data_IF_611899901013
#
_entry.id   IF_611899901013
#
_cell.length_a   1.000
_cell.length_b   1.000
_cell.length_c   1.000
_cell.angle_alpha   90.00
_cell.angle_beta   90.00
_cell.angle_gamma   90.00
#
_symmetry.space_group_name_H-M   'P 1'
#
loop_
_entity.id
_entity.type
_entity.pdbx_description
1 polymer ?
#
# COMPACT_ATOMS: atom_id res chain seq x y z
N UNK A 1 4.42 -31.97 -20.35
CA UNK A 1 4.88 -31.07 -19.31
C UNK A 1 3.90 -30.58 -18.59
N UNK A 2 3.23 -30.52 -17.41
CA UNK A 2 3.13 -29.83 -16.46
C UNK A 2 3.50 -28.34 -16.60
N UNK A 3 3.52 -27.63 -16.71
CA UNK A 3 3.54 -25.99 -16.27
C UNK A 3 4.05 -25.94 -15.19
N UNK A 4 4.92 -25.21 -14.21
CA UNK A 4 5.83 -24.92 -13.05
C UNK A 4 4.70 -24.13 -12.44
N UNK A 5 4.36 -24.49 -11.14
CA UNK A 5 3.66 -23.43 -10.33
C UNK A 5 4.35 -22.79 -9.65
N UNK A 6 3.60 -21.50 -8.98
CA UNK A 6 4.26 -20.61 -7.85
C UNK A 6 4.55 -21.05 -6.85
N UNK A 7 4.36 -21.81 -6.20
CA UNK A 7 4.97 -22.57 -5.44
C UNK A 7 6.08 -23.57 -5.32
N UNK A 8 6.29 -24.27 -6.55
CA UNK A 8 7.31 -24.60 -7.35
C UNK A 8 8.58 -23.41 -7.44
N UNK A 9 8.29 -22.66 -7.64
CA UNK A 9 8.78 -21.68 -7.70
C UNK A 9 9.63 -21.25 -6.86
N UNK A 10 8.50 -20.63 -5.62
CA UNK A 10 8.94 -20.59 -4.27
C UNK A 10 9.84 -21.60 -3.35
N UNK A 11 9.76 -22.41 -3.83
CA UNK A 11 10.18 -23.87 -3.21
C UNK A 11 11.80 -23.37 -3.80
N UNK A 12 11.86 -23.22 -5.12
CA UNK A 12 13.10 -23.18 -5.54
C UNK A 12 14.13 -21.51 -5.42
N UNK A 13 13.31 -20.87 -5.62
CA UNK A 13 13.87 -19.45 -4.43
C UNK A 13 14.27 -19.59 -3.18
N UNK A 14 13.95 -20.10 -2.17
CA UNK A 14 13.69 -20.55 -0.84
C UNK A 14 15.59 -21.02 -0.74
N UNK A 15 15.75 -22.40 -1.80
CA UNK A 15 16.95 -22.72 -2.09
C UNK A 15 18.09 -21.63 -2.60
N UNK A 16 17.74 -20.92 -3.99
CA UNK A 16 18.35 -19.73 -3.91
C UNK A 16 19.09 -18.85 -2.79
N UNK A 17 18.39 -18.35 -2.25
CA UNK A 17 18.57 -17.50 -0.64
C UNK A 17 19.04 -18.12 0.31
N UNK A 18 19.07 -19.54 0.40
CA UNK A 18 20.25 -20.06 0.97
C UNK A 18 21.51 -20.33 0.65
N UNK A 19 21.88 -20.32 -0.26
CA UNK A 19 23.51 -20.26 -0.92
C UNK A 19 23.98 -19.16 -1.15
N UNK A 20 22.82 -17.94 -0.90
CA UNK A 20 23.52 -16.52 -0.58
C UNK A 20 23.20 -16.38 1.00
N UNK A 21 22.35 -16.70 1.90
CA UNK A 21 22.72 -16.66 3.29
C UNK A 21 23.76 -17.53 3.69
N UNK A 22 24.21 -18.75 2.84
CA UNK A 22 25.81 -19.14 3.10
C UNK A 22 27.29 -18.25 2.90
N UNK A 23 26.88 -17.35 2.12
CA UNK A 23 27.54 -16.16 2.13
C UNK A 23 27.62 -15.03 3.07
N UNK A 24 26.91 -15.21 3.71
CA UNK A 24 26.77 -14.32 5.19
C UNK A 24 25.77 -13.12 4.46
N UNK A 25 25.04 -13.05 3.28
CA UNK A 25 24.13 -11.95 3.36
C UNK A 25 22.78 -12.27 3.54
N UNK A 26 22.17 -11.13 4.74
CA UNK A 26 21.22 -11.33 5.18
C UNK A 26 20.07 -11.01 4.15
N UNK A 27 18.88 -12.11 4.34
CA UNK A 27 17.52 -11.65 2.95
C UNK A 27 16.60 -12.01 4.02
N UNK A 28 15.50 -11.48 3.87
CA UNK A 28 14.05 -11.73 4.43
C UNK A 28 13.58 -11.84 3.81
N UNK A 29 12.68 -13.75 3.26
CA UNK A 29 11.51 -13.62 2.49
C UNK A 29 10.28 -13.73 2.78
N UNK A 30 9.30 -13.51 2.56
CA UNK A 30 8.03 -13.12 3.22
C UNK A 30 7.25 -13.65 1.54
N UNK A 31 6.09 -15.24 2.13
CA UNK A 31 5.32 -15.63 1.04
C UNK A 31 3.67 -14.73 1.48
N UNK A 32 2.79 -14.92 0.90
CA UNK A 32 1.74 -14.25 0.91
C UNK A 32 0.74 -15.74 -0.46
N UNK A 33 0.84 -16.96 0.47
CA UNK A 33 0.07 -17.69 -0.61
C UNK A 33 -1.47 -17.67 -1.21
N UNK A 34 -2.14 -16.19 -0.43
CA UNK A 34 -3.68 -16.54 -0.89
C UNK A 34 -3.90 -15.62 -1.69
N UNK A 35 -2.49 -14.18 -1.95
CA UNK A 35 -2.37 -12.88 -2.96
C UNK A 35 -0.68 -13.71 -4.31
N UNK A 36 -0.91 -14.58 -4.14
CA UNK A 36 0.54 -15.16 -4.65
C UNK A 36 1.54 -13.95 -4.92
N UNK A 37 2.00 -13.51 -3.94
CA UNK A 37 2.86 -12.35 -3.56
C UNK A 37 4.08 -13.32 -2.99
N UNK A 38 5.56 -12.75 -3.35
CA UNK A 38 6.48 -13.31 -2.48
C UNK A 38 7.34 -11.80 -2.52
N UNK A 39 7.90 -11.84 -1.39
CA UNK A 39 8.16 -10.39 -0.65
C UNK A 39 9.97 -10.91 -0.41
N UNK A 40 10.75 -10.13 -0.96
CA UNK A 40 12.08 -10.66 -0.81
C UNK A 40 13.10 -9.00 -0.15
N UNK A 41 13.34 -9.12 1.11
CA UNK A 41 14.01 -7.92 1.13
C UNK A 41 15.64 -7.65 1.85
N UNK A 42 16.29 -7.00 1.26
CA UNK A 42 17.51 -6.97 1.79
C UNK A 42 18.06 -6.66 2.74
N UNK A 43 19.61 -6.41 2.68
CA UNK A 43 20.20 -5.75 4.22
C UNK A 43 19.45 -4.76 4.45
N UNK A 44 19.07 -4.22 6.08
CA UNK A 44 19.15 -2.79 6.28
C UNK A 44 17.56 -2.09 5.57
N UNK A 45 16.79 -3.32 4.95
CA UNK A 45 15.37 -2.75 4.78
C UNK A 45 14.80 -3.05 6.05
N UNK A 46 14.79 -1.69 6.89
CA UNK A 46 14.05 -1.11 7.62
C UNK A 46 12.10 -1.15 7.66
N UNK A 47 11.62 -1.22 8.94
CA UNK A 47 10.21 -1.03 9.00
C UNK A 47 9.71 0.28 8.04
N UNK A 48 10.38 1.64 8.43
CA UNK A 48 9.82 2.64 7.46
C UNK A 48 10.53 2.56 5.76
N UNK A 49 11.24 1.40 5.59
CA UNK A 49 11.94 1.40 4.13
C UNK A 49 10.56 0.29 3.31
N UNK A 50 10.55 -0.31 4.18
CA UNK A 50 9.12 -1.96 3.88
C UNK A 50 8.16 -0.99 3.58
N UNK A 51 7.30 0.12 4.68
CA UNK A 51 6.20 0.74 4.68
C UNK A 51 6.10 1.48 3.44
N UNK A 52 7.01 2.64 3.04
CA UNK A 52 7.34 2.85 1.71
C UNK A 52 7.42 2.23 0.35
N UNK A 53 7.84 1.33 0.07
CA UNK A 53 7.69 0.40 -0.85
C UNK A 53 6.43 -0.28 -1.05
N UNK A 54 5.84 -0.51 0.28
CA UNK A 54 4.52 -1.09 -0.08
C UNK A 54 3.68 -0.67 0.11
N UNK A 55 3.46 1.00 0.32
CA UNK A 55 2.61 1.83 0.25
C UNK A 55 2.30 2.21 -1.64
N UNK A 56 3.38 2.15 -2.10
CA UNK A 56 3.74 2.35 -3.65
C UNK A 56 2.77 1.36 -4.75
N UNK A 57 2.24 0.12 -4.44
CA UNK A 57 0.71 -0.23 -4.83
C UNK A 57 0.00 0.01 -4.24
N UNK A 58 -0.65 0.70 -3.20
CA UNK A 58 -1.91 1.39 -3.05
C UNK A 58 -1.84 2.82 -3.93
N UNK A 59 -0.48 3.47 -4.03
CA UNK A 59 -1.09 5.14 -4.90
C UNK A 59 -1.01 4.45 -6.19
N UNK A 60 -0.34 3.39 -7.07
CA UNK A 60 -0.53 2.85 -8.00
C UNK A 60 -2.44 2.88 -8.24
N UNK A 61 -2.23 1.91 -7.08
CA UNK A 61 -4.20 1.91 -7.30
C UNK A 61 -5.18 2.66 -7.36
N UNK A 62 -4.67 3.95 -6.35
CA UNK A 62 -5.46 5.12 -6.35
C UNK A 62 -5.07 5.99 -7.41
N UNK A 63 -4.09 5.93 -8.05
CA UNK A 63 -4.27 6.82 -9.71
C UNK A 63 -4.54 5.69 -10.85
N UNK A 64 -4.87 4.45 -10.81
CA UNK A 64 -5.69 3.92 -11.75
C UNK A 64 -6.88 3.44 -11.54
N UNK A 65 -7.20 3.82 -10.46
CA UNK A 65 -8.86 3.87 -10.01
C UNK A 65 -9.18 4.85 -10.97
N UNK A 66 -10.65 4.93 -11.68
CA UNK A 66 -11.57 6.35 -11.87
C UNK A 66 -11.79 6.72 -10.87
N UNK A 67 -12.26 8.67 -11.15
CA UNK A 67 -12.30 9.16 -10.26
C UNK A 67 -13.73 9.03 -9.89
N UNK A 68 -14.30 8.44 -10.60
CA UNK A 68 -15.80 8.75 -10.10
C UNK A 68 -16.14 7.41 -8.96
N UNK A 69 -15.25 6.17 -9.51
CA UNK A 69 -15.34 5.14 -8.13
C UNK A 69 -15.71 6.12 -6.88
N UNK A 70 -16.46 5.39 -6.12
CA UNK A 70 -17.39 5.18 -4.81
C UNK A 70 -16.44 5.46 -3.85
N UNK A 71 -14.96 4.66 -3.66
CA UNK A 71 -14.05 4.66 -2.66
C UNK A 71 -12.75 5.61 -3.33
N UNK A 72 -12.23 6.25 -4.68
CA UNK A 72 -11.84 6.64 -5.04
C UNK A 72 -11.27 7.84 -4.20
N UNK A 73 -11.68 9.00 -3.61
CA UNK A 73 -11.23 9.82 -2.95
C UNK A 73 -10.56 9.47 -2.01
N UNK A 74 -11.14 8.55 -1.15
CA UNK A 74 -10.71 7.85 0.05
C UNK A 74 -9.39 7.46 -0.33
N UNK A 75 -9.40 6.47 -0.86
CA UNK A 75 -7.92 5.68 -1.00
C UNK A 75 -6.84 6.26 -1.66
N UNK A 76 -7.42 7.88 -2.63
CA UNK A 76 -6.39 8.89 -2.97
C UNK A 76 -5.57 8.78 -1.90
N UNK A 77 -6.36 9.76 -1.32
CA UNK A 77 -6.06 11.13 -0.33
C UNK A 77 -5.58 10.39 0.90
N UNK A 78 -5.82 9.27 1.32
CA UNK A 78 -4.95 8.79 2.47
C UNK A 78 -3.87 8.01 2.09
N UNK A 79 -3.86 7.60 0.71
CA UNK A 79 -2.51 6.56 0.32
C UNK A 79 -1.60 8.23 0.08
N UNK A 80 -1.86 8.73 -0.18
CA UNK A 80 -0.74 10.50 -0.32
C UNK A 80 -0.37 10.52 1.07
N UNK A 81 -1.71 11.35 1.64
CA UNK A 81 -1.18 11.33 3.30
C UNK A 81 0.04 10.27 3.85
N UNK A 82 0.18 9.25 3.73
CA UNK A 82 0.45 8.03 4.12
C UNK A 82 1.95 8.73 3.27
N UNK A 83 2.13 9.29 2.26
CA UNK A 83 3.24 8.92 1.55
C UNK A 83 4.20 9.78 1.27
N UNK A 84 3.61 11.58 1.64
CA UNK A 84 4.11 12.75 2.45
C UNK A 84 4.56 12.03 4.04
N UNK A 85 4.25 11.94 4.39
CA UNK A 85 4.66 11.01 6.38
C UNK A 85 5.46 10.32 6.04
N UNK A 86 5.77 8.87 5.35
CA UNK A 86 6.58 8.54 4.99
C UNK A 86 8.24 9.07 4.50
N UNK A 87 7.93 9.54 3.18
CA UNK A 87 8.84 10.03 3.13
C UNK A 87 9.69 11.41 3.50
N UNK A 88 9.09 11.93 4.43
CA UNK A 88 9.73 13.03 5.47
C UNK A 88 9.96 12.32 6.74
N UNK A 89 10.01 11.00 6.91
CA UNK A 89 9.72 10.18 8.57
C UNK A 89 10.98 10.48 9.68
N UNK A 90 12.08 10.83 8.79
CA UNK A 90 13.16 11.24 9.16
C UNK A 90 13.58 13.03 9.38
N UNK A 91 12.89 13.69 8.94
CA UNK A 91 12.48 15.05 8.54
C UNK A 91 11.30 15.70 9.28
N UNK A 92 11.40 16.82 9.52
CA UNK A 92 10.25 17.45 9.66
C UNK A 92 9.60 18.32 8.78
N UNK A 93 7.94 17.86 8.90
CA UNK A 93 7.30 18.59 8.20
C UNK A 93 7.45 19.73 7.66
N UNK A 94 7.28 20.45 6.70
CA UNK A 94 7.39 21.90 6.37
C UNK A 94 5.28 22.19 6.35
N UNK A 95 5.38 23.92 6.61
CA UNK A 95 4.10 24.50 6.40
C UNK A 95 3.44 23.94 4.96
N UNK A 96 3.98 23.77 4.62
CA UNK A 96 3.40 23.56 2.81
C UNK A 96 3.17 21.80 2.82
N UNK A 97 3.87 21.30 3.83
CA UNK A 97 3.25 19.81 3.56
C UNK A 97 2.37 19.92 4.42
N UNK A 98 1.85 19.83 5.33
CA UNK A 98 1.39 20.15 6.20
C UNK A 98 -0.45 20.78 5.73
N UNK A 99 0.15 22.03 4.77
CA UNK A 99 -1.04 22.33 4.14
C UNK A 99 -1.66 21.68 3.52
N UNK A 100 -0.58 20.78 2.69
CA UNK A 100 -1.48 19.67 1.47
C UNK A 100 -2.09 18.52 2.44
N UNK A 101 -1.72 17.99 3.89
CA UNK A 101 -2.41 16.90 4.37
C UNK A 101 -3.37 17.45 4.89
N UNK A 102 -3.54 19.17 4.99
CA UNK A 102 -5.01 19.61 5.96
C UNK A 102 -5.63 19.60 4.54
N UNK A 103 -5.39 19.95 3.49
CA UNK A 103 -6.53 20.29 2.18
C UNK A 103 -7.04 18.16 1.60
N UNK A 104 -5.95 17.24 1.88
CA UNK A 104 -6.55 16.02 1.46
C UNK A 104 -7.36 15.57 3.14
N UNK A 105 -7.11 15.71 4.14
CA UNK A 105 -7.97 15.34 5.29
C UNK A 105 -8.93 16.07 4.85
N UNK A 106 -9.55 17.11 4.16
CA UNK A 106 -10.82 17.90 4.00
C UNK A 106 -11.39 17.32 2.79
N UNK A 107 -10.75 16.67 1.63
CA UNK A 107 -11.42 15.89 0.93
C UNK A 107 -11.83 14.66 1.23
N UNK A 108 -10.95 14.16 2.15
CA UNK A 108 -11.28 12.64 2.77
C UNK A 108 -12.77 12.76 3.49
N UNK A 109 -12.86 14.08 4.46
CA UNK A 109 -14.23 14.53 5.05
C UNK A 109 -15.51 14.38 4.35
N UNK A 110 -15.24 15.15 3.25
CA UNK A 110 -16.40 15.47 2.15
C UNK A 110 -16.50 13.81 1.67
N UNK A 111 -15.94 13.48 1.18
CA UNK A 111 -16.11 12.18 0.54
C UNK A 111 -16.53 11.22 1.80
N UNK A 112 -16.61 11.04 2.65
CA UNK A 112 -17.45 10.24 4.10
C UNK A 112 -18.90 10.79 4.06
N UNK A 113 -18.85 12.49 4.19
CA UNK A 113 -20.13 12.66 4.07
C UNK A 113 -20.91 12.41 2.48
N UNK A 114 -20.27 12.32 1.82
CA UNK A 114 -21.65 12.25 0.67
C UNK A 114 -21.46 10.28 0.45
N UNK A 115 -20.97 9.85 1.19
CA UNK A 115 -21.09 8.39 1.51
C UNK A 115 -22.09 8.36 2.44
N UNK A 116 -22.46 8.26 3.40
CA UNK A 116 -23.25 8.72 4.28
C UNK A 116 -24.14 9.23 3.75
N UNK A 117 -24.68 10.33 3.27
CA UNK A 117 -25.50 11.09 2.63
C UNK A 117 -26.52 9.78 1.92
N UNK A 118 -25.76 9.28 1.22
CA UNK A 118 -26.19 8.37 0.40
C UNK A 118 -27.01 6.68 0.91
N UNK A 119 -26.07 6.88 2.08
CA UNK A 119 -26.59 5.72 3.05
C UNK A 119 -28.07 5.96 3.63
N UNK A 120 -28.11 7.38 4.15
CA UNK A 120 -29.34 8.07 4.55
C UNK A 120 -30.16 7.85 3.46
N UNK A 121 -30.39 7.98 2.47
CA UNK A 121 -31.15 8.31 1.43
C UNK A 121 -31.77 7.12 1.05
N UNK A 122 -30.54 6.15 0.94
CA UNK A 122 -31.19 4.96 0.28
C UNK A 122 -32.23 4.00 1.61
N UNK A 123 -32.12 4.02 3.20
CA UNK A 123 -32.68 3.87 4.10
C UNK A 123 -33.90 4.72 4.28
N UNK A 124 -34.23 5.09 3.78
CA UNK A 124 -35.39 6.38 3.44
C UNK A 124 -36.70 5.91 2.65
N UNK A 125 -35.56 4.99 1.25
CA UNK A 125 -36.30 4.89 0.16
C UNK A 125 -37.10 3.33 0.48
N UNK A 126 -36.56 2.60 1.29
CA UNK A 126 -36.15 1.00 1.81
C UNK A 126 -37.64 0.87 2.89
N UNK A 127 -38.22 1.93 3.62
CA UNK A 127 -38.79 1.85 4.34
C UNK A 127 -40.59 2.79 3.87
#
# INVERSE_FOLDING_TARGET
MSNPTFSEFYKSLLQLVKTFEEKNMMLKVEEDAALNIIRIFGENADSVSRAKSSLEDVVELAYATAEHHPYWALLYNSSLISKAVLEKWSDDLSEEDLGEIQWMVSELQNSCDKLMNKITEQGTRDK
#
